data_IF_267926111865
#
_entry.id   IF_267926111865
#
_cell.length_a   1.000
_cell.length_b   1.000
_cell.length_c   1.000
_cell.angle_alpha   90.00
_cell.angle_beta   90.00
_cell.angle_gamma   90.00
#
_symmetry.space_group_name_H-M   'P 1'
#
loop_
_entity.id
_entity.type
_entity.pdbx_description
1 polymer ?
#
# COMPACT_ATOMS: atom_id res chain seq x y z
N UNK A 1 -22.25 -4.10 15.54
CA UNK A 1 -21.07 -3.03 16.33
C UNK A 1 -21.48 -1.65 15.40
N UNK A 2 -21.98 -0.57 17.04
CA UNK A 2 -22.41 0.79 16.80
C UNK A 2 -20.29 1.20 16.07
N UNK A 3 -20.72 2.08 15.51
CA UNK A 3 -19.66 3.02 14.73
C UNK A 3 -19.24 3.85 16.43
N UNK A 4 -18.04 3.77 16.98
CA UNK A 4 -17.93 4.50 18.30
C UNK A 4 -17.42 5.92 17.97
N UNK A 5 -17.75 7.00 18.86
CA UNK A 5 -18.09 8.07 19.12
C UNK A 5 -16.27 8.87 18.01
N UNK A 6 -15.70 7.97 18.32
CA UNK A 6 -14.33 7.91 18.02
C UNK A 6 -14.14 8.08 16.44
N UNK A 7 -14.72 7.55 15.57
CA UNK A 7 -14.55 7.87 14.11
C UNK A 7 -15.25 9.19 13.89
N UNK A 8 -16.51 9.42 14.50
CA UNK A 8 -17.18 10.38 13.90
C UNK A 8 -16.09 12.00 14.80
N UNK A 9 -15.26 11.58 15.54
CA UNK A 9 -14.46 12.98 15.72
C UNK A 9 -13.03 12.43 14.87
N UNK A 10 -12.55 11.79 14.71
CA UNK A 10 -11.75 11.15 13.15
C UNK A 10 -11.84 12.28 11.87
N UNK A 11 -13.21 12.05 11.29
CA UNK A 11 -13.33 12.51 10.61
C UNK A 11 -13.38 13.99 10.72
N UNK A 12 -14.40 14.54 11.11
CA UNK A 12 -14.48 15.67 11.99
C UNK A 12 -13.06 16.73 11.68
N UNK A 13 -11.97 15.72 12.64
CA UNK A 13 -10.37 16.83 13.16
C UNK A 13 -10.00 17.03 11.29
N UNK A 14 -9.84 16.14 10.52
CA UNK A 14 -9.48 16.26 9.40
C UNK A 14 -9.64 16.53 8.05
N UNK A 15 -10.72 17.00 8.53
CA UNK A 15 -11.73 18.28 6.90
C UNK A 15 -11.94 17.36 5.88
N UNK A 16 -11.76 15.80 6.65
CA UNK A 16 -12.02 15.25 4.97
C UNK A 16 -13.73 14.91 5.23
N UNK A 17 -14.33 16.20 4.27
CA UNK A 17 -15.30 16.98 4.19
C UNK A 17 -16.73 15.90 4.51
N UNK A 18 -17.38 16.09 5.28
CA UNK A 18 -19.19 15.51 5.85
C UNK A 18 -19.68 15.99 3.91
N UNK A 19 -19.51 14.71 3.73
CA UNK A 19 -20.37 14.91 2.20
C UNK A 19 -21.39 15.35 1.93
N UNK A 20 -21.93 16.39 3.27
CA UNK A 20 -23.20 16.20 3.53
C UNK A 20 -23.58 17.51 3.55
N UNK A 21 -24.10 18.31 2.28
CA UNK A 21 -25.68 18.55 2.12
C UNK A 21 -26.03 16.93 3.22
N UNK A 22 -26.31 16.85 4.35
CA UNK A 22 -26.53 16.07 5.38
C UNK A 22 -26.93 14.54 4.59
N UNK A 23 -26.14 13.96 4.66
CA UNK A 23 -25.66 12.32 4.75
C UNK A 23 -24.62 11.84 5.60
N UNK A 24 -24.95 11.45 6.74
CA UNK A 24 -23.69 10.38 7.58
C UNK A 24 -23.20 9.14 6.75
N UNK A 25 -22.24 9.28 6.23
CA UNK A 25 -21.34 8.04 5.64
C UNK A 25 -21.18 7.37 7.26
N UNK A 26 -22.06 6.24 6.65
CA UNK A 26 -21.63 4.96 7.77
C UNK A 26 -20.10 4.33 7.89
N UNK A 27 -20.13 3.56 8.83
CA UNK A 27 -18.32 3.09 8.61
C UNK A 27 -18.69 2.18 7.82
N UNK A 28 -19.80 1.45 7.47
CA UNK A 28 -20.13 0.73 6.96
C UNK A 28 -19.14 1.01 5.32
N UNK A 29 -19.90 2.27 4.63
CA UNK A 29 -19.46 3.14 3.82
C UNK A 29 -18.05 3.69 3.33
N UNK A 30 -17.52 3.81 5.01
CA UNK A 30 -16.14 4.03 5.00
C UNK A 30 -15.43 2.60 4.63
N UNK A 31 -15.64 1.41 5.43
CA UNK A 31 -14.93 0.61 5.21
C UNK A 31 -15.36 -0.44 3.87
N UNK A 32 -16.27 0.30 2.98
CA UNK A 32 -16.76 0.03 1.71
C UNK A 32 -15.54 0.73 0.94
N UNK A 33 -15.18 2.22 1.03
CA UNK A 33 -14.32 3.04 0.41
C UNK A 33 -13.02 2.62 0.16
N UNK A 34 -12.30 2.11 1.61
CA UNK A 34 -11.05 1.40 1.56
C UNK A 34 -11.11 -0.02 1.30
N UNK A 35 -11.81 -0.65 1.03
CA UNK A 35 -12.23 -1.73 0.61
C UNK A 35 -12.29 -2.11 -0.89
N UNK A 36 -12.69 -0.77 -1.50
CA UNK A 36 -12.83 -0.43 -2.88
C UNK A 36 -11.57 0.34 -3.51
N UNK A 37 -11.47 1.27 -2.78
CA UNK A 37 -9.72 2.04 -3.36
C UNK A 37 -9.07 1.17 -2.83
N UNK A 38 -8.73 0.44 -2.03
CA UNK A 38 -7.69 -0.89 -1.77
C UNK A 38 -7.67 -2.53 -2.06
N UNK A 39 -9.01 -2.53 -2.78
CA UNK A 39 -9.00 -4.34 -3.04
C UNK A 39 -8.50 -4.86 -3.73
N UNK A 40 -7.21 -5.51 -4.16
CA UNK A 40 -6.59 -6.50 -5.10
C UNK A 40 -7.35 -6.68 -5.87
N UNK A 41 -8.47 -7.85 -5.72
CA UNK A 41 -9.47 -8.27 -6.64
C UNK A 41 -10.10 -7.60 -7.42
N UNK A 42 -9.68 -6.25 -7.64
CA UNK A 42 -10.24 -5.00 -8.71
C UNK A 42 -9.32 -3.85 -8.83
N UNK A 43 -8.48 -4.23 -8.19
CA UNK A 43 -7.35 -3.06 -8.49
C UNK A 43 -6.48 -3.52 -9.55
N UNK A 44 -6.05 -2.93 -11.17
CA UNK A 44 -5.37 -3.11 -12.29
C UNK A 44 -5.09 -1.68 -12.33
N UNK A 45 -3.25 -2.33 -12.72
CA UNK A 45 -2.51 -1.30 -13.24
C UNK A 45 -2.73 -0.45 -14.74
N UNK A 46 -4.42 0.08 -15.34
CA UNK A 46 -4.30 0.30 -16.30
C UNK A 46 -3.67 1.62 -16.97
N UNK A 47 -3.48 2.60 -15.67
CA UNK A 47 -2.74 3.78 -16.60
C UNK A 47 -1.16 3.42 -16.43
N UNK A 48 -0.57 2.40 -15.99
CA UNK A 48 0.63 2.11 -15.55
C UNK A 48 0.69 1.07 -17.39
N UNK A 49 -0.33 0.65 -17.40
CA UNK A 49 -0.45 -0.42 -19.09
C UNK A 49 -0.17 0.55 -20.02
N UNK A 50 -0.31 1.75 -19.59
CA UNK A 50 -0.18 2.71 -21.21
C UNK A 50 0.76 3.94 -20.80
N UNK A 51 1.54 3.93 -20.00
CA UNK A 51 2.63 5.02 -19.71
C UNK A 51 3.72 4.95 -18.76
N UNK A 52 3.65 3.59 -18.45
CA UNK A 52 4.71 3.08 -17.75
C UNK A 52 6.16 3.57 -18.15
N UNK A 53 6.36 3.86 -19.75
CA UNK A 53 7.61 3.62 -19.80
C UNK A 53 7.50 5.35 -20.69
N UNK A 54 6.31 5.95 -20.53
CA UNK A 54 6.28 7.59 -20.44
C UNK A 54 7.13 8.37 -19.31
N UNK A 55 6.02 7.62 -18.24
CA UNK A 55 6.24 8.78 -17.48
C UNK A 55 6.38 8.36 -16.00
N UNK A 56 6.93 8.84 -14.90
CA UNK A 56 6.89 8.15 -13.70
C UNK A 56 6.11 8.89 -12.88
N UNK A 57 5.16 7.65 -12.47
CA UNK A 57 3.90 7.88 -11.26
C UNK A 57 4.57 7.47 -9.87
N UNK A 58 4.29 8.38 -9.13
CA UNK A 58 4.67 8.39 -7.91
C UNK A 58 3.11 8.49 -6.81
N UNK A 59 3.31 7.60 -6.03
CA UNK A 59 2.25 7.26 -5.08
C UNK A 59 1.82 8.76 -4.64
N UNK A 60 0.36 8.89 -4.45
CA UNK A 60 -0.47 10.12 -3.78
C UNK A 60 -0.04 10.55 -2.86
N UNK A 61 0.88 11.60 -2.16
CA UNK A 61 1.14 12.25 -1.11
C UNK A 61 0.04 12.10 0.22
N UNK A 62 -1.28 11.91 -0.10
CA UNK A 62 -2.42 12.26 0.95
C UNK A 62 -2.72 10.55 1.16
N UNK A 63 -1.90 9.43 0.27
CA UNK A 63 -2.08 7.49 0.79
C UNK A 63 -0.12 7.52 1.09
N UNK A 64 0.04 8.76 1.70
CA UNK A 64 0.99 8.45 2.87
C UNK A 64 1.53 7.24 3.33
N UNK A 65 2.76 5.80 2.91
CA UNK A 65 3.34 4.96 3.12
C UNK A 65 2.63 4.91 4.65
N UNK A 66 3.17 5.78 5.52
CA UNK A 66 3.14 6.11 7.18
C UNK A 66 1.62 5.85 7.80
N UNK A 67 0.64 6.16 7.36
CA UNK A 67 -0.82 7.20 7.77
C UNK A 67 -1.98 5.94 7.89
N UNK A 68 -1.45 4.63 7.31
CA UNK A 68 -2.43 3.66 7.60
C UNK A 68 -1.75 2.76 8.08
N UNK A 69 -1.51 2.22 9.41
CA UNK A 69 -0.74 0.71 9.61
C UNK A 69 -1.53 -0.39 9.08
N UNK A 70 -2.43 -0.10 8.93
CA UNK A 70 -3.54 -1.84 8.46
C UNK A 70 -3.86 -2.13 7.53
N UNK A 71 -3.08 -0.95 6.16
CA UNK A 71 -2.58 -1.02 4.83
C UNK A 71 -1.44 -1.13 4.33
N UNK A 72 -0.75 -1.19 5.41
CA UNK A 72 1.27 -0.88 4.95
C UNK A 72 1.40 -2.22 4.07
N UNK A 73 1.11 -3.18 4.58
CA UNK A 73 1.36 -4.25 3.88
C UNK A 73 0.51 -3.87 2.24
N UNK A 74 -0.69 -4.39 1.87
CA UNK A 74 -1.28 -4.01 1.05
C UNK A 74 -0.72 -2.88 0.19
N UNK A 75 -0.07 -1.80 0.84
CA UNK A 75 0.53 -0.61 0.06
C UNK A 75 1.63 -0.79 -0.80
N UNK A 76 3.01 -1.52 -0.07
CA UNK A 76 3.62 -1.70 -0.12
C UNK A 76 3.89 -2.67 -1.48
N UNK A 77 2.46 -3.76 -1.38
CA UNK A 77 2.38 -4.68 -2.56
C UNK A 77 2.17 -3.91 -3.58
N UNK A 78 1.47 -2.76 -3.92
CA UNK A 78 0.59 -2.37 -4.77
C UNK A 78 1.75 -1.39 -4.99
N UNK A 79 2.84 -1.17 -4.68
CA UNK A 79 3.89 0.10 -5.44
C UNK A 79 5.13 -0.74 -5.72
N UNK A 80 4.99 -2.14 -5.62
CA UNK A 80 6.08 -3.62 -5.86
C UNK A 80 5.18 -3.70 -7.48
N UNK A 81 3.68 -4.23 -7.44
CA UNK A 81 3.46 -4.60 -8.45
C UNK A 81 3.23 -3.41 -9.51
N UNK A 82 3.21 -2.49 -9.54
CA UNK A 82 2.51 -1.26 -10.61
C UNK A 82 4.29 -0.73 -10.66
N UNK A 83 5.33 -1.02 -10.34
CA UNK A 83 6.75 -0.56 -10.46
C UNK A 83 6.59 1.47 -9.71
N UNK A 84 5.76 1.68 -8.78
CA UNK A 84 6.02 2.90 -8.74
C UNK A 84 6.40 3.18 -7.23
N UNK A 85 7.06 4.84 -7.15
CA UNK A 85 7.69 5.01 -6.52
C UNK A 85 7.00 5.81 -5.28
N UNK A 86 6.95 5.12 -3.86
CA UNK A 86 6.68 5.79 -2.58
C UNK A 86 6.68 6.97 -2.56
N UNK A 87 5.84 7.81 -1.93
CA UNK A 87 5.99 9.31 -1.63
C UNK A 87 5.66 9.01 -0.15
N UNK A 88 6.80 9.73 0.39
CA UNK A 88 7.28 9.55 1.90
C UNK A 88 6.93 11.08 2.00
N UNK A 89 5.82 11.81 2.88
CA UNK A 89 5.57 12.98 3.26
C UNK A 89 6.45 13.07 4.10
N UNK A 90 7.66 14.21 3.92
CA UNK A 90 8.17 14.94 5.31
C UNK A 90 7.38 16.34 5.16
N UNK A 91 6.67 16.28 6.63
CA UNK A 91 6.24 17.78 6.90
C UNK A 91 7.01 18.54 7.07
N UNK A 92 7.38 19.93 5.71
CA UNK A 92 8.29 21.11 6.05
C UNK A 92 8.14 21.41 7.37
N UNK A 93 6.76 21.43 8.09
CA UNK A 93 6.43 21.75 9.40
C UNK A 93 6.04 21.27 9.90
N UNK A 94 7.18 20.35 10.90
CA UNK A 94 6.96 19.95 12.47
C UNK A 94 6.55 21.47 13.32
N UNK A 95 6.57 22.30 12.92
CA UNK A 95 6.84 23.80 13.26
C UNK A 95 5.44 24.82 12.72
N UNK A 96 4.38 24.44 11.89
CA UNK A 96 3.62 25.54 11.83
C UNK A 96 2.44 25.25 12.35
N UNK A 97 1.89 26.79 12.76
CA UNK A 97 0.84 26.78 13.58
C UNK A 97 -0.57 26.67 12.90
N UNK A 98 -0.65 25.84 11.49
CA UNK A 98 -1.91 25.66 10.80
C UNK A 98 -2.44 24.16 10.72
N UNK A 99 -4.10 24.58 11.18
CA UNK A 99 -4.46 23.10 12.20
C UNK A 99 -5.17 22.41 10.91
N UNK A 100 -5.57 22.94 9.41
CA UNK A 100 -6.75 22.09 8.59
C UNK A 100 -5.74 21.29 8.09
N UNK A 101 -4.28 20.66 7.84
CA UNK A 101 -4.10 20.05 7.07
C UNK A 101 -4.05 18.44 7.59
N UNK A 102 -4.91 17.61 6.95
CA UNK A 102 -5.39 16.16 7.06
C UNK A 102 -4.29 15.11 7.61
N UNK A 103 -2.95 15.34 8.24
CA UNK A 103 -2.21 14.31 8.81
C UNK A 103 -2.27 14.05 10.19
N UNK A 104 -1.86 12.92 10.76
CA UNK A 104 -1.32 12.69 12.08
C UNK A 104 0.03 13.42 12.50
N UNK A 105 -0.37 14.80 13.09
CA UNK A 105 0.61 15.88 13.28
C UNK A 105 1.78 14.89 13.84
N UNK A 106 1.69 13.54 14.34
CA UNK A 106 3.34 12.96 14.85
C UNK A 106 3.07 11.38 14.26
N UNK A 107 3.79 10.72 14.74
CA UNK A 107 4.08 9.49 14.65
C UNK A 107 3.58 8.74 15.91
N UNK A 108 3.43 9.62 17.05
CA UNK A 108 2.49 9.22 18.43
C UNK A 108 1.46 9.21 18.31
N UNK A 109 0.63 10.43 17.40
CA UNK A 109 -0.93 10.20 17.51
C UNK A 109 -1.28 9.05 16.25
N UNK A 110 0.10 8.32 15.64
CA UNK A 110 -0.49 7.31 14.92
C UNK A 110 -1.01 6.05 16.01
N UNK A 111 0.42 5.91 17.31
CA UNK A 111 -0.08 5.12 18.00
C UNK A 111 -1.03 4.97 18.54
N UNK A 112 -1.42 6.44 19.00
CA UNK A 112 -2.59 6.62 19.87
C UNK A 112 -3.63 5.95 19.07
N UNK A 113 -3.98 6.47 17.90
CA UNK A 113 -4.85 6.38 17.15
C UNK A 113 -5.64 4.97 16.89
N UNK A 114 -4.19 3.87 16.38
CA UNK A 114 -4.35 2.82 15.51
C UNK A 114 -3.77 1.93 16.63
N UNK A 115 -2.76 2.03 17.93
CA UNK A 115 -1.99 0.90 18.66
C UNK A 115 -2.99 -0.16 19.14
N UNK A 116 -4.64 0.39 19.23
CA UNK A 116 -5.20 -0.91 19.98
C UNK A 116 -5.87 -2.23 18.74
N UNK A 117 -5.74 -1.29 17.16
CA UNK A 117 -6.13 -1.73 16.94
C UNK A 117 -4.84 -2.89 15.77
N UNK A 118 -3.85 -2.52 15.72
CA UNK A 118 -2.65 -3.08 15.19
C UNK A 118 -1.86 -2.98 16.44
N UNK A 119 -1.52 -4.21 16.95
CA UNK A 119 -0.82 -4.89 18.31
C UNK A 119 0.99 -4.52 18.08
N UNK A 120 1.18 -3.85 18.60
CA UNK A 120 2.97 -3.60 18.17
C UNK A 120 3.59 -2.92 17.83
N UNK A 121 2.24 -1.67 16.69
CA UNK A 121 2.91 -0.83 16.56
C UNK A 121 3.26 0.39 17.17
N UNK A 122 3.62 0.25 18.47
CA UNK A 122 4.40 1.02 19.23
C UNK A 122 6.16 0.45 19.22
N UNK A 123 6.26 -0.50 18.56
CA UNK A 123 7.52 -0.89 18.58
C UNK A 123 8.02 -0.54 17.26
N UNK A 124 7.21 0.25 16.13
CA UNK A 124 8.01 0.38 14.83
C UNK A 124 8.00 2.09 15.03
N UNK A 125 9.05 2.94 14.48
CA UNK A 125 9.30 3.90 14.66
C UNK A 125 9.12 4.05 12.96
N UNK A 126 9.10 5.51 12.69
CA UNK A 126 8.65 5.93 11.34
C UNK A 126 10.16 6.05 10.30
N UNK A 127 10.92 6.00 10.73
CA UNK A 127 12.27 5.86 10.49
C UNK A 127 12.55 4.44 9.73
N UNK A 128 12.27 3.02 10.79
CA UNK A 128 12.66 1.98 10.25
C UNK A 128 10.92 1.60 9.64
N UNK A 129 10.20 1.92 9.43
CA UNK A 129 8.94 1.67 8.50
C UNK A 129 9.48 1.99 7.29
N UNK A 130 10.09 3.53 6.99
CA UNK A 130 10.52 4.12 5.57
C UNK A 130 11.65 3.52 4.84
N UNK A 131 12.51 3.25 5.54
CA UNK A 131 14.23 2.09 5.92
C UNK A 131 13.37 0.71 5.34
N UNK A 132 12.20 0.18 5.45
CA UNK A 132 12.08 -1.94 5.18
C UNK A 132 11.15 -1.14 4.14
N UNK A 133 10.52 -0.08 3.62
CA UNK A 133 10.03 0.16 2.26
C UNK A 133 10.75 0.49 1.47
N UNK A 134 12.50 0.99 1.26
CA UNK A 134 13.04 1.68 0.85
C UNK A 134 14.43 0.69 0.31
N UNK A 135 14.25 -0.35 1.17
CA UNK A 135 15.05 -1.23 1.02
C UNK A 135 14.26 -2.49 0.15
N UNK A 136 13.02 -2.67 0.19
CA UNK A 136 12.20 -3.76 -0.86
C UNK A 136 12.47 -2.78 -2.35
N UNK A 137 11.57 -1.71 -2.31
CA UNK A 137 11.05 -0.83 -3.26
C UNK A 137 12.29 -0.41 -4.16
N UNK A 138 13.38 0.01 -3.41
CA UNK A 138 14.67 0.62 -4.51
C UNK A 138 15.47 -0.05 -5.33
N UNK A 139 15.47 -1.74 -4.96
CA UNK A 139 16.05 -2.21 -5.99
C UNK A 139 14.98 -2.72 -7.38
N UNK A 140 13.69 -3.09 -6.48
CA UNK A 140 12.54 -3.27 -7.70
C UNK A 140 12.85 -1.78 -8.67
N UNK A 141 12.54 -0.56 -8.48
CA UNK A 141 12.20 0.36 -8.91
C UNK A 141 13.66 0.67 -9.70
N UNK A 142 14.94 0.53 -9.56
CA UNK A 142 16.04 0.64 -10.26
C UNK A 142 15.80 0.12 -11.43
N UNK A 143 15.37 -1.50 -11.32
CA UNK A 143 15.34 -2.05 -12.70
C UNK A 143 13.71 -1.92 -13.10
N UNK A 144 12.89 -1.53 -13.01
CA UNK A 144 11.75 -1.69 -13.42
C UNK A 144 10.99 -0.54 -13.85
N UNK A 145 11.22 0.82 -13.16
CA UNK A 145 10.35 1.99 -13.29
C UNK A 145 10.19 2.85 -14.67
N UNK A 146 11.14 2.31 -15.51
CA UNK A 146 11.57 3.11 -17.05
C UNK A 146 11.01 2.20 -18.10
N UNK A 147 10.39 0.86 -18.01
CA UNK A 147 9.75 -0.26 -18.22
C UNK A 147 8.42 0.04 -19.26
N UNK A 148 8.12 -0.68 -20.37
CA UNK A 148 7.06 -0.95 -20.67
C UNK A 148 6.14 -1.51 -19.81
N UNK A 149 4.92 -1.84 -19.59
CA UNK A 149 4.26 -2.74 -18.46
C UNK A 149 3.80 -3.37 -19.61
N UNK A 150 4.50 -4.57 -19.78
CA UNK A 150 3.54 -5.48 -21.11
C UNK A 150 2.01 -6.20 -21.15
N UNK A 151 2.24 -6.61 -19.67
CA UNK A 151 1.16 -7.67 -19.22
C UNK A 151 0.85 -7.89 -17.43
N UNK A 152 -0.52 -7.67 -17.39
CA UNK A 152 -0.79 -7.93 -16.13
C UNK A 152 -1.65 -8.76 -16.10
N UNK A 153 -1.51 -9.62 -15.02
CA UNK A 153 -2.29 -11.22 -14.94
C UNK A 153 -3.37 -11.59 -13.35
N UNK A 154 -3.99 -11.91 -13.26
CA UNK A 154 -4.32 -12.62 -11.97
C UNK A 154 -4.23 -14.21 -12.17
N UNK A 155 -3.02 -14.47 -11.48
CA UNK A 155 -2.35 -15.53 -11.40
C UNK A 155 -3.52 -17.11 -10.29
N UNK A 156 -4.64 -15.83 -9.25
CA UNK A 156 -5.40 -17.09 -8.16
C UNK A 156 -6.63 -16.51 -8.75
N UNK A 157 -7.57 -17.15 -8.75
CA UNK A 157 -9.25 -17.59 -8.55
C UNK A 157 -9.84 -16.31 -8.07
N UNK A 158 -9.17 -16.30 -6.67
CA UNK A 158 -10.06 -15.19 -5.99
C UNK A 158 -8.97 -13.95 -6.11
N UNK A 159 -8.46 -13.96 -7.22
CA UNK A 159 -7.40 -12.30 -7.50
C UNK A 159 -6.54 -12.30 -6.56
N UNK A 160 -6.19 -12.45 -5.70
CA UNK A 160 -5.37 -11.59 -4.56
C UNK A 160 -3.87 -11.90 -4.72
N UNK A 161 -3.37 -13.47 -5.53
CA UNK A 161 -2.20 -13.47 -6.72
C UNK A 161 -2.10 -12.87 -7.80
N UNK A 162 -0.97 -11.66 -7.91
CA UNK A 162 -1.27 -11.00 -9.70
C UNK A 162 0.27 -10.98 -10.00
N UNK A 163 0.86 -10.50 -11.38
CA UNK A 163 1.38 -10.36 -11.97
C UNK A 163 1.73 -9.41 -13.16
N UNK A 164 2.60 -8.45 -12.54
CA UNK A 164 3.32 -7.92 -14.05
C UNK A 164 4.74 -8.34 -14.44
N UNK A 165 4.12 -8.47 -15.70
CA UNK A 165 5.57 -8.60 -16.92
C UNK A 165 5.96 -7.14 -17.76
N UNK A 166 7.02 -6.92 -17.79
CA UNK A 166 7.51 -6.22 -18.22
C UNK A 166 8.73 -6.06 -19.21
N UNK A 167 8.68 -5.21 -20.05
CA UNK A 167 9.81 -5.31 -21.42
C UNK A 167 10.86 -6.10 -21.58
N UNK A 168 11.22 -5.82 -20.74
CA UNK A 168 12.77 -6.74 -20.93
C UNK A 168 13.23 -8.06 -20.13
N UNK A 169 11.39 -8.60 -19.82
CA UNK A 169 11.96 -9.51 -19.12
C UNK A 169 11.58 -10.23 -17.32
N UNK A 170 11.75 -8.33 -17.12
CA UNK A 170 11.82 -8.33 -15.46
C UNK A 170 10.12 -8.58 -15.19
N UNK A 171 9.67 -9.16 -13.94
CA UNK A 171 8.37 -9.12 -13.78
C UNK A 171 8.23 -9.12 -12.15
N UNK A 172 6.64 -9.23 -11.43
CA UNK A 172 6.75 -8.84 -10.35
C UNK A 172 5.56 -9.75 -9.63
N UNK A 173 5.66 -10.69 -9.01
CA UNK A 173 4.78 -11.72 -8.51
C UNK A 173 4.23 -11.11 -7.02
N UNK A 174 2.69 -10.67 -7.03
CA UNK A 174 2.59 -10.42 -5.10
C UNK A 174 1.47 -11.19 -4.78
N UNK A 175 1.09 -11.68 -3.65
CA UNK A 175 -0.09 -12.47 -2.81
C UNK A 175 -0.35 -11.20 -1.81
N UNK A 176 -1.46 -10.45 -2.17
CA UNK A 176 -2.06 -9.81 -0.99
C UNK A 176 -2.84 -10.31 0.23
N UNK A 177 -3.12 -11.58 0.18
CA UNK A 177 -4.04 -12.48 1.20
C UNK A 177 -3.30 -12.13 2.49
N UNK A 178 -3.62 -12.02 3.69
CA UNK A 178 -3.14 -11.57 4.80
C UNK A 178 -2.95 -12.92 5.47
N UNK A 179 -3.55 -14.36 5.28
CA UNK A 179 -3.14 -15.35 5.71
C UNK A 179 -3.13 -16.34 4.94
N UNK A 180 -3.48 -16.76 3.51
CA UNK A 180 -3.43 -18.02 3.12
C UNK A 180 -2.12 -17.45 1.51
N UNK A 181 -1.38 -18.54 2.07
CA UNK A 181 -0.45 -18.42 0.34
C UNK A 181 -1.12 -19.41 -0.70
N UNK A 182 -0.31 -19.17 -1.65
CA UNK A 182 -0.78 -19.57 -2.63
C UNK A 182 0.57 -20.80 -3.67
N UNK A 183 -0.12 -21.29 -4.84
CA UNK A 183 0.97 -22.13 -5.41
C UNK A 183 0.77 -21.34 -6.96
N UNK A 184 2.24 -20.80 -7.28
CA UNK A 184 2.43 -20.44 -8.45
C UNK A 184 2.82 -21.18 -9.41
N UNK A 185 2.56 -22.70 -9.38
CA UNK A 185 3.26 -23.26 -10.41
C UNK A 185 4.70 -23.49 -10.25
N UNK A 186 5.59 -23.40 -11.44
CA UNK A 186 7.15 -23.90 -11.27
C UNK A 186 7.84 -22.82 -10.14
N UNK A 187 7.25 -21.63 -10.14
CA UNK A 187 7.84 -20.65 -9.04
C UNK A 187 7.66 -20.91 -7.72
N UNK A 188 6.74 -22.00 -7.95
CA UNK A 188 6.70 -22.74 -6.18
C UNK A 188 5.62 -22.47 -4.91
N UNK A 189 5.95 -21.96 -3.49
CA UNK A 189 4.69 -21.42 -2.91
C UNK A 189 5.21 -20.01 -2.52
N UNK A 190 4.30 -19.09 -3.12
CA UNK A 190 4.39 -17.91 -2.65
C UNK A 190 3.46 -17.72 -0.88
N UNK A 191 3.94 -17.01 0.09
CA UNK A 191 3.25 -16.86 1.39
C UNK A 191 2.35 -16.02 1.37
N UNK A 192 1.23 -15.77 2.55
CA UNK A 192 0.48 -14.47 2.78
C UNK A 192 1.86 -12.91 2.86
N UNK A 193 1.27 -11.73 1.92
CA UNK A 193 1.77 -10.76 1.58
C UNK A 193 2.82 -10.80 1.33
N UNK A 194 3.41 -12.28 0.48
CA UNK A 194 4.46 -12.09 -0.55
C UNK A 194 4.53 -11.43 -1.10
N UNK A 195 5.99 -11.37 -2.01
CA UNK A 195 6.38 -10.75 -3.38
C UNK A 195 7.29 -11.19 -3.84
N UNK A 196 7.62 -11.94 -4.95
CA UNK A 196 8.31 -12.27 -5.40
C UNK A 196 9.38 -11.46 -7.14
N UNK A 197 10.02 -11.17 -7.09
CA UNK A 197 10.98 -10.62 -7.93
C UNK A 197 11.89 -11.27 -9.11
N UNK A 198 11.49 -11.21 -10.15
CA UNK A 198 11.61 -12.04 -11.54
C UNK A 198 12.32 -11.31 -12.39
N UNK A 199 13.68 -11.84 -12.96
CA UNK A 199 14.15 -11.73 -13.85
C UNK A 199 14.75 -13.01 -15.04
N UNK A 200 13.52 -12.87 -16.28
CA UNK A 200 13.40 -14.06 -17.31
C UNK A 200 12.94 -15.07 -16.28
N UNK A 201 11.54 -15.16 -15.95
CA UNK A 201 10.89 -15.81 -14.83
C UNK A 201 11.86 -16.80 -13.96
N UNK A 202 12.78 -16.18 -13.12
CA UNK A 202 13.46 -16.86 -12.34
C UNK A 202 13.65 -15.66 -11.52
N UNK A 203 13.43 -16.19 -10.04
CA UNK A 203 13.56 -14.99 -8.95
C UNK A 203 14.61 -14.88 -8.34
N UNK A 204 14.86 -13.33 -8.51
CA UNK A 204 16.32 -12.42 -8.03
C UNK A 204 16.26 -12.07 -6.47
N UNK A 205 14.74 -11.93 -6.23
CA UNK A 205 14.43 -11.69 -4.79
C UNK A 205 12.97 -12.14 -4.06
N UNK A 206 12.93 -12.94 -3.44
CA UNK A 206 11.66 -12.86 -2.61
C UNK A 206 11.59 -12.54 -1.19
N UNK A 207 10.10 -12.34 -0.90
CA UNK A 207 10.18 -12.11 0.74
C UNK A 207 9.09 -11.70 1.13
N UNK A 208 8.27 -11.06 2.14
CA UNK A 208 7.11 -10.89 2.73
C UNK A 208 7.37 -9.54 3.43
N UNK A 209 6.12 -8.80 2.72
CA UNK A 209 5.83 -7.25 3.47
C UNK A 209 4.93 -7.90 4.85
N UNK A 210 5.91 -7.71 5.52
CA UNK A 210 5.01 -7.32 7.26
C UNK A 210 5.32 -6.06 7.80
N UNK A 211 3.95 -5.99 8.48
CA UNK A 211 3.95 -4.41 8.41
C UNK A 211 4.60 -3.54 10.21
N UNK A 212 5.04 -4.97 10.44
CA UNK A 212 5.37 -5.00 12.39
C UNK A 212 6.52 -5.14 12.75
N UNK A 213 7.35 -5.89 11.97
CA UNK A 213 8.78 -7.07 12.29
C UNK A 213 8.52 -7.96 13.39
N UNK A 214 7.58 -8.73 13.10
CA UNK A 214 7.08 -10.03 13.91
C UNK A 214 7.35 -11.13 13.30
#
# INVERSE_FOLDING_TARGET
>A
MTVGPVWTEFCRRHDLSDPTGGNEISAAEVRNYWNLAWNPAVRIPLWQSVFHDATVAVADPYEDPARFPIQWARHDLFLLLYAAPACWWAPAELNSEDPTGPSPRHWEDMIETYGEWVPGLEAVTYGERKQRQLQILAPWLARSLHLKLEKHEYLSSDRMVQKTTYSNGYAVVVNFSDDQGANIGSLGQIPPRGYYLLENSIPFAKGEVDPLNQ
#
